data_IF_809198143095
#
_entry.id   IF_809198143095
#
_cell.length_a   1.000
_cell.length_b   1.000
_cell.length_c   1.000
_cell.angle_alpha   90.00
_cell.angle_beta   90.00
_cell.angle_gamma   90.00
#
_symmetry.space_group_name_H-M   'P 1'
#
loop_
_entity.id
_entity.type
_entity.pdbx_description
1 polymer ?
#
# COMPACT_ATOMS: atom_id res chain seq x y z
N UNK A 1 -35.73 7.08 -16.63
CA UNK A 1 -34.48 6.67 -16.89
C UNK A 1 -34.12 5.13 -17.64
N UNK A 2 -34.00 4.77 -18.61
CA UNK A 2 -34.03 3.36 -19.51
C UNK A 2 -33.55 2.08 -18.14
N UNK A 3 -34.37 1.45 -18.06
CA UNK A 3 -33.96 0.15 -17.55
C UNK A 3 -33.17 -0.82 -18.19
N UNK A 4 -31.99 -0.76 -17.47
CA UNK A 4 -31.15 -1.59 -17.80
C UNK A 4 -31.31 -3.12 -18.00
N UNK A 5 -30.54 -3.63 -18.99
CA UNK A 5 -30.63 -5.18 -19.60
C UNK A 5 -29.41 -5.87 -17.99
N UNK A 6 -29.85 -6.75 -17.34
CA UNK A 6 -29.27 -7.50 -16.37
C UNK A 6 -27.77 -7.65 -17.14
N UNK A 7 -27.27 -8.24 -17.86
CA UNK A 7 -26.17 -8.55 -18.51
C UNK A 7 -24.71 -6.42 -18.37
N UNK A 8 -26.01 -5.74 -19.12
CA UNK A 8 -25.05 -4.09 -19.25
C UNK A 8 -25.12 -4.09 -17.62
N UNK A 9 -25.85 -4.12 -16.50
CA UNK A 9 -26.26 -4.02 -15.14
C UNK A 9 -24.95 -4.28 -14.72
N UNK A 10 -24.96 -5.55 -14.82
CA UNK A 10 -23.94 -6.46 -14.22
C UNK A 10 -22.07 -5.53 -14.66
N UNK A 11 -21.87 -5.20 -15.96
CA UNK A 11 -21.15 -4.75 -16.57
C UNK A 11 -20.49 -3.13 -15.43
N UNK A 12 -21.64 -2.42 -15.43
CA UNK A 12 -21.12 -1.16 -14.76
C UNK A 12 -21.51 -1.33 -13.16
N UNK A 13 -22.20 -2.46 -12.46
CA UNK A 13 -21.64 -2.80 -11.33
C UNK A 13 -20.24 -2.91 -10.80
N UNK A 14 -19.62 -3.73 -11.49
CA UNK A 14 -18.31 -4.64 -11.58
C UNK A 14 -17.77 -3.11 -11.72
N UNK A 15 -17.66 -2.28 -12.36
CA UNK A 15 -16.95 -1.19 -12.94
C UNK A 15 -16.89 -0.08 -11.31
N UNK A 16 -18.45 0.18 -11.20
CA UNK A 16 -18.57 0.74 -10.07
C UNK A 16 -18.15 0.78 -8.52
N UNK A 17 -18.04 -1.23 -8.50
CA UNK A 17 -17.41 -1.12 -7.48
C UNK A 17 -15.91 -0.91 -7.04
N UNK A 18 -15.40 -2.24 -8.19
CA UNK A 18 -13.54 -1.66 -8.12
C UNK A 18 -13.24 -0.16 -8.57
N UNK A 19 -14.04 0.44 -9.09
CA UNK A 19 -13.50 2.42 -9.02
C UNK A 19 -14.12 3.01 -7.18
N UNK A 20 -14.41 2.19 -6.30
CA UNK A 20 -14.69 2.62 -5.42
C UNK A 20 -14.66 1.51 -4.23
N UNK A 21 -13.35 0.96 -4.20
CA UNK A 21 -13.03 0.04 -3.16
C UNK A 21 -12.81 0.70 -1.44
N UNK A 22 -13.35 0.16 -0.26
CA UNK A 22 -13.77 0.21 0.82
C UNK A 22 -14.66 1.45 1.33
N UNK A 23 -15.37 1.67 -0.22
CA UNK A 23 -16.78 2.46 -0.30
C UNK A 23 -18.11 2.06 0.38
N UNK A 24 -18.59 1.68 1.28
CA UNK A 24 -20.10 1.29 1.65
C UNK A 24 -21.00 2.14 0.29
N UNK A 25 -21.71 1.16 -0.43
CA UNK A 25 -22.87 1.71 -1.07
C UNK A 25 -24.32 1.17 -1.12
N UNK A 26 -25.33 2.19 -0.33
CA UNK A 26 -26.41 1.68 -0.41
C UNK A 26 -27.07 0.85 -1.71
N UNK A 27 -27.86 0.07 -1.65
CA UNK A 27 -28.54 -0.80 -2.54
C UNK A 27 -29.53 -0.27 -3.42
N UNK A 28 -30.34 1.07 -2.89
CA UNK A 28 -30.61 2.04 -3.46
C UNK A 28 -30.29 2.88 -4.48
N UNK A 29 -28.85 2.97 -4.59
CA UNK A 29 -27.99 3.97 -5.29
C UNK A 29 -28.35 3.05 -6.63
N UNK A 30 -27.64 1.72 -6.44
CA UNK A 30 -28.06 0.24 -7.64
C UNK A 30 -29.64 0.60 -7.99
N UNK A 31 -30.40 0.85 -7.39
CA UNK A 31 -31.83 0.61 -7.62
C UNK A 31 -32.08 1.39 -8.73
N UNK A 32 -32.01 2.61 -8.02
CA UNK A 32 -32.39 4.25 -8.56
C UNK A 32 -31.50 4.38 -9.89
N UNK A 33 -30.57 3.93 -10.32
CA UNK A 33 -29.59 4.27 -11.19
C UNK A 33 -29.97 3.39 -12.10
N UNK A 34 -30.16 1.69 -12.11
CA UNK A 34 -30.60 0.95 -13.12
C UNK A 34 -31.83 0.84 -13.39
N UNK A 35 -32.63 1.91 -12.73
CA UNK A 35 -34.30 1.42 -12.75
C UNK A 35 -34.54 -0.08 -12.48
N UNK A 36 -34.22 -0.77 -11.37
CA UNK A 36 -34.07 -2.30 -11.07
C UNK A 36 -34.71 -2.39 -10.00
N UNK A 37 -34.86 -3.16 -9.20
CA UNK A 37 -35.92 -3.54 -7.57
C UNK A 37 -34.36 -3.98 -7.25
N UNK A 38 -34.34 -3.83 -5.80
CA UNK A 38 -33.50 -4.14 -5.21
C UNK A 38 -33.15 -5.59 -4.74
N UNK A 39 -34.25 -6.59 -5.26
CA UNK A 39 -33.93 -7.76 -5.19
C UNK A 39 -33.25 -8.14 -6.19
N UNK A 40 -33.08 -7.35 -7.82
CA UNK A 40 -33.01 -7.94 -8.59
C UNK A 40 -31.20 -7.74 -8.66
N UNK A 41 -31.24 -6.48 -7.77
CA UNK A 41 -29.96 -5.73 -7.63
C UNK A 41 -29.03 -6.56 -6.74
N UNK A 42 -29.80 -7.34 -5.56
CA UNK A 42 -28.76 -8.25 -4.67
C UNK A 42 -28.78 -9.57 -5.53
N UNK A 43 -29.00 -9.96 -6.58
CA UNK A 43 -28.82 -11.40 -7.41
C UNK A 43 -27.54 -11.00 -8.13
N UNK A 44 -27.60 -9.85 -8.56
CA UNK A 44 -26.69 -9.33 -9.06
C UNK A 44 -25.66 -9.19 -8.54
N UNK A 45 -25.73 -8.70 -7.59
CA UNK A 45 -24.05 -9.16 -6.20
C UNK A 45 -23.41 -9.95 -5.95
N UNK A 46 -25.07 -11.29 -5.60
CA UNK A 46 -24.15 -12.20 -5.58
C UNK A 46 -23.71 -12.85 -6.56
N UNK A 47 -23.61 -12.56 -7.46
CA UNK A 47 -23.15 -13.38 -8.91
C UNK A 47 -21.36 -12.41 -9.10
N UNK A 48 -22.02 -11.12 -8.55
CA UNK A 48 -20.17 -10.68 -8.61
C UNK A 48 -19.41 -10.83 -7.48
N UNK A 49 -19.90 -11.51 -6.50
CA UNK A 49 -19.47 -11.99 -5.16
C UNK A 49 -18.60 -13.26 -5.62
N UNK A 50 -19.54 -13.84 -5.82
CA UNK A 50 -19.44 -15.28 -6.25
C UNK A 50 -18.14 -14.94 -7.25
N UNK A 51 -18.02 -14.47 -8.58
CA UNK A 51 -16.79 -14.02 -9.09
C UNK A 51 -15.72 -13.76 -8.92
N UNK A 52 -15.89 -12.53 -7.91
CA UNK A 52 -14.58 -11.79 -7.14
C UNK A 52 -13.85 -12.62 -6.13
N UNK A 53 -14.69 -13.50 -5.72
CA UNK A 53 -14.24 -14.52 -4.26
C UNK A 53 -13.97 -15.70 -5.06
N UNK A 54 -14.14 -16.22 -6.23
CA UNK A 54 -13.49 -17.86 -6.48
C UNK A 54 -12.45 -17.07 -7.53
N UNK A 55 -12.39 -15.94 -7.89
CA UNK A 55 -11.19 -15.34 -9.04
C UNK A 55 -10.32 -14.84 -7.98
N UNK A 56 -10.15 -15.09 -6.78
CA UNK A 56 -9.32 -14.38 -5.39
C UNK A 56 -8.67 -12.56 -5.77
N UNK A 57 -9.64 -12.19 -6.42
CA UNK A 57 -9.71 -10.52 -6.42
C UNK A 57 -10.06 -9.73 -5.67
N UNK A 58 -10.64 -10.26 -4.36
CA UNK A 58 -11.30 -9.53 -3.20
C UNK A 58 -12.85 -10.12 -2.78
N UNK A 59 -13.47 -9.55 -2.01
CA UNK A 59 -14.75 -9.63 -1.26
C UNK A 59 -15.75 -8.71 -1.10
N UNK A 60 -16.13 -9.25 -1.75
CA UNK A 60 -18.20 -8.50 -1.73
C UNK A 60 -18.75 -8.66 0.26
N UNK A 61 -18.68 -7.34 0.93
CA UNK A 61 -19.28 -7.37 1.80
C UNK A 61 -20.85 -6.93 1.66
N UNK A 62 -21.53 -7.75 2.35
CA UNK A 62 -22.86 -6.76 2.51
C UNK A 62 -23.50 -6.30 3.52
N UNK A 63 -23.48 -5.03 4.59
CA UNK A 63 -24.00 -4.99 5.53
C UNK A 63 -24.96 -4.33 5.29
N UNK A 64 -25.81 -5.07 6.43
CA UNK A 64 -27.21 -4.94 6.63
C UNK A 64 -27.95 -3.94 7.50
N UNK A 65 -29.53 -3.25 7.42
CA UNK A 65 -30.06 -2.57 7.66
C UNK A 65 -29.87 -0.95 6.89
N UNK A 66 -30.89 0.07 7.02
CA UNK A 66 -31.20 1.40 6.50
C UNK A 66 -29.71 1.70 6.34
N UNK A 67 -29.23 1.96 6.33
CA UNK A 67 -28.05 2.54 6.08
C UNK A 67 -26.87 1.58 5.79
N UNK A 68 -27.34 0.40 5.71
CA UNK A 68 -26.51 -0.65 5.12
C UNK A 68 -26.32 -0.05 3.41
N UNK A 69 -25.55 -1.68 2.62
CA UNK A 69 -24.85 -1.63 1.43
C UNK A 69 -24.30 -2.70 1.03
N UNK A 70 -23.76 -2.42 -0.02
CA UNK A 70 -22.09 -3.56 -0.35
C UNK A 70 -20.88 -2.75 -0.48
N UNK A 71 -20.24 -3.46 0.25
CA UNK A 71 -18.61 -2.87 0.55
C UNK A 71 -17.61 -3.69 -0.55
N UNK A 72 -16.78 -3.19 -1.95
CA UNK A 72 -15.79 -3.88 -2.40
C UNK A 72 -14.31 -3.92 -1.24
N UNK A 73 -13.78 -5.14 -0.95
CA UNK A 73 -12.70 -5.00 -0.75
C UNK A 73 -11.72 -5.91 -1.60
N UNK A 74 -10.37 -5.07 -2.05
CA UNK A 74 -9.79 -5.76 -2.94
C UNK A 74 -8.82 -6.51 -1.52
N UNK A 75 -8.62 -8.01 -2.15
CA UNK A 75 -7.69 -8.86 -1.44
C UNK A 75 -7.30 -9.93 -2.56
N UNK A 76 -6.01 -10.45 -2.31
CA UNK A 76 -5.16 -11.07 -3.58
C UNK A 76 -5.02 -12.40 -2.47
N UNK A 77 -5.26 -13.68 -2.95
CA UNK A 77 -4.70 -14.99 -2.62
C UNK A 77 -3.17 -14.71 -1.70
N UNK A 78 -2.51 -15.77 -0.83
CA UNK A 78 -1.47 -15.88 -0.65
C UNK A 78 -1.09 -16.82 -1.68
N UNK A 79 -1.00 -17.17 -2.97
CA UNK A 79 -0.62 -18.11 -3.84
C UNK A 79 -0.21 -16.80 -4.80
N UNK A 80 -1.24 -15.61 -5.44
CA UNK A 80 -0.95 -14.67 -5.90
C UNK A 80 -0.20 -13.66 -5.05
N UNK A 81 0.18 -13.41 -3.91
CA UNK A 81 0.86 -12.41 -3.73
C UNK A 81 2.65 -13.69 -3.74
N UNK A 82 2.67 -15.04 -2.75
CA UNK A 82 3.94 -15.39 -3.60
C UNK A 82 4.63 -15.41 -4.76
N UNK A 83 3.79 -16.06 -5.97
CA UNK A 83 3.80 -15.32 -7.17
C UNK A 83 4.16 -14.06 -7.91
N UNK A 84 4.39 -13.41 -7.28
CA UNK A 84 4.37 -11.72 -7.10
C UNK A 84 5.81 -11.55 -6.63
N UNK A 85 5.91 -11.97 -5.40
CA UNK A 85 7.41 -12.12 -4.55
C UNK A 85 8.46 -12.55 -5.03
N UNK A 86 7.83 -14.04 -5.38
CA UNK A 86 9.02 -14.51 -6.16
C UNK A 86 9.37 -13.91 -7.86
N UNK A 87 9.00 -13.26 -8.25
CA UNK A 87 9.06 -12.64 -9.58
C UNK A 87 9.90 -11.43 -9.18
N UNK A 88 9.29 -10.80 -8.60
CA UNK A 88 10.17 -9.51 -7.70
C UNK A 88 11.53 -9.75 -7.26
N UNK A 89 11.58 -10.98 -6.51
CA UNK A 89 12.88 -11.27 -6.42
C UNK A 89 13.61 -12.00 -7.38
N UNK A 90 13.35 -12.41 -8.15
CA UNK A 90 14.04 -12.58 -9.38
C UNK A 90 14.44 -11.74 -10.33
N UNK A 91 13.51 -10.52 -10.41
CA UNK A 91 13.92 -9.34 -10.51
C UNK A 91 14.99 -8.52 -10.08
N UNK A 92 15.12 -8.35 -8.86
CA UNK A 92 15.80 -8.05 -7.82
C UNK A 92 17.23 -8.42 -7.92
N UNK A 93 17.35 -10.17 -8.11
CA UNK A 93 18.46 -10.36 -8.23
C UNK A 93 19.37 -10.23 -9.46
N UNK A 94 19.07 -9.64 -10.29
CA UNK A 94 19.87 -9.38 -11.15
C UNK A 94 21.37 -8.65 -11.44
N UNK A 95 22.25 -8.89 -11.25
CA UNK A 95 23.43 -8.82 -11.10
C UNK A 95 24.27 -7.02 -11.83
N UNK A 96 23.29 -6.81 -12.71
CA UNK A 96 23.60 -5.40 -12.67
C UNK A 96 22.67 -4.37 -11.68
N UNK A 97 22.08 -4.78 -10.94
CA UNK A 97 21.56 -3.84 -9.93
C UNK A 97 22.21 -3.40 -8.92
N UNK A 98 23.57 -4.03 -9.08
CA UNK A 98 24.45 -3.70 -7.26
C UNK A 98 24.60 -2.46 -7.46
N UNK A 99 24.46 -1.98 -6.49
CA UNK A 99 25.26 -0.13 -6.22
C UNK A 99 26.26 -0.01 -4.99
N UNK A 100 27.22 0.28 -4.54
CA UNK A 100 27.56 0.88 -3.56
C UNK A 100 27.11 0.57 -2.38
N UNK A 101 27.36 0.04 -1.14
CA UNK A 101 26.98 0.21 0.01
C UNK A 101 25.54 -0.93 0.06
N UNK A 102 25.77 -2.02 -0.51
CA UNK A 102 24.68 -2.88 -0.71
C UNK A 102 23.09 -2.29 -1.37
N UNK A 103 23.06 -1.46 -1.82
CA UNK A 103 22.17 -0.84 -2.40
C UNK A 103 21.86 -1.36 -3.71
N UNK A 104 20.10 -1.77 -4.39
CA UNK A 104 20.62 -2.04 -4.88
C UNK A 104 19.44 -1.07 -6.28
N UNK A 105 19.28 -0.98 -7.84
CA UNK A 105 19.16 -0.15 -8.48
C UNK A 105 17.40 -0.99 -9.06
N UNK A 106 16.75 -0.09 -8.64
CA UNK A 106 14.94 -0.75 -8.36
C UNK A 106 14.34 1.08 -9.17
N UNK A 107 14.71 1.45 -9.63
CA UNK A 107 14.49 3.14 -10.66
C UNK A 107 13.43 2.14 -11.40
N UNK A 108 13.89 1.43 -11.85
CA UNK A 108 12.98 0.68 -13.47
C UNK A 108 11.77 -0.17 -12.32
N UNK A 109 11.55 -0.97 -11.58
CA UNK A 109 11.24 -1.85 -11.14
C UNK A 109 9.92 -0.79 -10.42
N UNK A 110 10.10 0.56 -9.24
CA UNK A 110 9.36 1.75 -9.42
C UNK A 110 8.70 2.29 -9.93
N UNK A 111 8.87 2.80 -11.43
CA UNK A 111 8.29 3.14 -12.31
C UNK A 111 7.40 2.19 -13.49
N UNK A 112 7.24 0.89 -12.79
CA UNK A 112 6.23 0.22 -13.58
C UNK A 112 4.31 0.00 -12.59
N UNK A 113 3.79 0.44 -13.61
CA UNK A 113 2.56 0.99 -12.88
C UNK A 113 1.84 -0.60 -12.41
N UNK A 114 2.34 -1.52 -13.48
CA UNK A 114 1.16 -2.65 -12.46
C UNK A 114 2.26 -3.25 -11.69
N UNK A 115 3.54 -3.68 -11.84
CA UNK A 115 3.97 -3.52 -10.55
C UNK A 115 3.32 -2.95 -9.61
N UNK A 116 3.93 -1.57 -9.34
CA UNK A 116 3.56 -0.85 -8.14
C UNK A 116 1.70 -1.32 -7.90
N UNK A 117 0.93 -1.13 -8.77
CA UNK A 117 -0.79 -1.85 -8.19
C UNK A 117 -0.94 -3.07 -7.80
N UNK A 118 0.04 -3.91 -8.26
CA UNK A 118 -0.31 -5.47 -7.90
C UNK A 118 0.22 -5.58 -6.32
N UNK A 119 1.40 -4.52 -5.91
CA UNK A 119 2.17 -4.74 -4.11
C UNK A 119 1.41 -3.79 -3.57
N UNK A 120 0.60 -2.76 -4.02
CA UNK A 120 -0.45 -1.72 -3.36
C UNK A 120 -1.56 -2.65 -3.23
N UNK A 121 -2.03 -3.54 -4.09
CA UNK A 121 -3.11 -4.36 -3.70
C UNK A 121 -2.76 -5.56 -2.89
N UNK A 122 -1.77 -6.14 -2.82
CA UNK A 122 -0.93 -6.71 -1.39
C UNK A 122 -0.98 -6.08 -0.08
N UNK A 123 -0.09 -5.05 -0.15
CA UNK A 123 -0.36 -3.93 1.23
C UNK A 123 -1.72 -4.04 1.55
N UNK A 124 -2.88 -3.65 0.51
CA UNK A 124 -4.05 -3.28 1.07
C UNK A 124 -4.90 -4.39 1.80
N UNK A 125 -4.41 -5.81 0.95
CA UNK A 125 -5.39 -6.85 1.60
C UNK A 125 -4.31 -7.10 3.21
N UNK A 126 -3.00 -7.12 3.03
CA UNK A 126 -2.43 -7.08 4.39
C UNK A 126 -3.09 -6.37 5.56
N UNK A 127 -2.84 -5.07 5.26
CA UNK A 127 -3.83 -3.92 6.18
C UNK A 127 -5.31 -3.31 6.18
N UNK A 128 -5.83 -4.34 5.10
CA UNK A 128 -7.06 -3.40 4.96
C UNK A 128 -8.49 -3.47 5.87
N UNK A 129 -8.18 -4.86 6.94
CA UNK A 129 -8.79 -4.80 8.29
C UNK A 129 -8.04 -3.84 9.23
N UNK A 130 -7.64 -3.11 8.88
CA UNK A 130 -6.84 -2.07 10.32
C UNK A 130 -7.78 -0.61 10.22
N UNK A 131 -7.79 0.09 10.80
CA UNK A 131 -8.37 1.25 10.77
C UNK A 131 -7.33 2.23 10.81
N UNK A 132 -7.27 2.62 8.91
CA UNK A 132 -6.45 3.82 8.28
C UNK A 132 -6.95 5.01 7.83
N UNK A 133 -6.54 6.35 8.12
CA UNK A 133 -7.22 7.43 7.74
C UNK A 133 -6.10 7.73 6.42
N UNK A 134 -4.74 7.29 6.47
CA UNK A 134 -4.31 8.08 5.92
C UNK A 134 -2.70 6.94 5.19
N UNK A 135 -2.94 7.18 4.08
CA UNK A 135 -1.14 6.72 4.12
C UNK A 135 0.26 7.81 3.47
N UNK A 136 0.75 7.17 4.20
CA UNK A 136 2.25 8.23 4.40
C UNK A 136 3.46 7.46 3.84
N UNK A 137 4.37 8.62 3.12
CA UNK A 137 6.01 8.07 2.24
C UNK A 137 6.92 9.03 2.36
N UNK A 138 7.98 9.39 2.31
CA UNK A 138 8.79 9.90 2.27
C UNK A 138 9.15 10.12 0.69
N UNK A 139 9.37 11.44 0.26
CA UNK A 139 10.02 11.54 -1.57
C UNK A 139 11.21 10.42 -1.46
N UNK A 140 11.51 10.45 -2.92
CA UNK A 140 10.84 10.35 -4.01
C UNK A 140 10.31 8.80 -4.22
N UNK A 141 11.05 7.89 -3.71
CA UNK A 141 11.13 6.09 -4.65
C UNK A 141 9.85 5.82 -4.30
N UNK A 142 9.44 6.30 -2.63
CA UNK A 142 8.07 5.50 -2.47
C UNK A 142 6.96 5.67 -2.18
N UNK A 143 7.05 6.75 -3.51
CA UNK A 143 5.72 7.84 -3.62
C UNK A 143 4.32 6.53 -4.49
N UNK A 144 5.23 6.10 -5.65
CA UNK A 144 4.28 5.53 -6.76
C UNK A 144 3.55 4.00 -5.85
N UNK A 145 4.32 3.90 -5.23
CA UNK A 145 3.71 2.55 -4.29
C UNK A 145 3.04 2.85 -3.07
N UNK A 146 3.11 4.38 -2.38
CA UNK A 146 2.24 5.01 -1.59
C UNK A 146 0.87 5.33 -2.23
N UNK A 147 0.74 5.42 -3.68
CA UNK A 147 -0.34 5.90 -4.44
C UNK A 147 -1.11 4.87 -4.78
N UNK A 148 -0.14 3.91 -5.30
CA UNK A 148 -1.09 2.49 -5.56
C UNK A 148 -1.59 1.69 -4.10
N UNK A 149 -1.41 1.99 -2.77
CA UNK A 149 -1.67 1.25 -2.22
C UNK A 149 -3.00 1.90 -1.43
N UNK A 150 -2.59 3.32 -0.91
CA UNK A 150 -3.81 4.30 -1.31
C UNK A 150 -5.16 4.37 -2.24
N UNK A 151 -4.51 3.83 -3.19
CA UNK A 151 -5.94 3.61 -4.37
C UNK A 151 -7.02 2.90 -3.78
N UNK A 152 -6.09 1.38 -3.51
CA UNK A 152 -6.60 0.45 -3.07
C UNK A 152 -7.40 0.30 -1.99
N UNK A 153 -6.49 1.00 -1.03
CA UNK A 153 -7.38 1.43 0.33
C UNK A 153 -8.56 1.93 0.14
N UNK A 154 -8.44 3.13 -0.88
CA UNK A 154 -9.35 4.13 -1.15
C UNK A 154 -8.98 5.61 0.63
N UNK A 155 -7.98 5.65 0.23
CA UNK A 155 -7.09 6.64 1.59
C UNK A 155 -6.15 7.67 0.38
N UNK A 156 -6.54 8.82 1.17
CA UNK A 156 -5.33 9.99 0.62
C UNK A 156 -3.98 9.63 0.89
N UNK A 157 -3.19 10.05 0.09
CA UNK A 157 -1.77 10.38 0.06
C UNK A 157 -1.07 11.48 1.02
N UNK A 158 -0.21 11.00 1.90
CA UNK A 158 0.36 12.33 1.96
C UNK A 158 2.24 12.37 1.92
N UNK A 159 2.75 12.96 2.01
CA UNK A 159 4.14 13.02 1.14
C UNK A 159 4.87 13.73 2.34
N UNK A 160 5.74 13.24 2.90
CA UNK A 160 7.04 13.74 3.85
C UNK A 160 8.17 14.32 3.31
N UNK A 161 8.83 15.28 2.77
CA UNK A 161 9.92 16.08 2.37
C UNK A 161 10.96 15.64 3.10
N UNK A 162 12.15 15.87 2.53
CA UNK A 162 13.44 15.37 2.81
C UNK A 162 13.81 17.23 3.04
N UNK A 163 13.47 18.07 2.47
CA UNK A 163 14.09 19.58 2.77
C UNK A 163 12.76 20.48 3.19
N UNK A 164 12.70 21.81 4.13
CA UNK A 164 11.81 22.44 4.12
C UNK A 164 11.36 23.29 2.85
N UNK A 165 10.30 23.39 2.33
CA UNK A 165 9.76 24.18 0.99
C UNK A 165 9.28 25.47 1.74
N UNK A 166 9.18 26.53 1.10
CA UNK A 166 8.49 27.88 2.06
C UNK A 166 7.30 28.07 1.88
N UNK A 167 6.94 27.22 0.22
CA UNK A 167 5.63 27.28 -0.25
C UNK A 167 4.81 26.44 0.32
N UNK A 168 5.13 25.65 1.32
CA UNK A 168 4.23 24.60 2.00
C UNK A 168 3.75 25.21 3.63
N UNK A 169 4.07 26.82 3.77
CA UNK A 169 3.53 27.12 5.23
C UNK A 169 3.97 27.04 5.83
N UNK A 170 3.66 26.85 7.45
CA UNK A 170 3.75 26.00 8.83
C UNK A 170 4.10 24.57 8.42
N UNK A 171 5.42 24.01 9.20
CA UNK A 171 5.76 23.05 9.11
C UNK A 171 5.92 22.57 9.80
N UNK A 172 6.44 20.62 10.61
CA UNK A 172 7.03 20.42 11.58
C UNK A 172 8.22 19.55 10.81
N UNK A 173 9.67 19.85 11.50
CA UNK A 173 10.75 19.47 11.09
C UNK A 173 11.17 18.45 12.01
N UNK A 174 11.79 17.09 11.77
CA UNK A 174 12.34 16.72 12.71
C UNK A 174 13.87 16.25 12.19
N UNK A 175 14.81 16.17 12.97
CA UNK A 175 15.90 14.96 12.14
C UNK A 175 16.17 13.50 12.33
N UNK A 176 16.70 12.76 11.71
CA UNK A 176 17.00 11.49 11.34
C UNK A 176 17.82 10.90 11.10
N UNK A 177 18.22 9.98 11.25
CA UNK A 177 19.74 9.22 11.14
C UNK A 177 19.30 8.27 9.64
N UNK A 178 19.55 8.47 8.43
CA UNK A 178 19.44 7.64 7.02
C UNK A 178 20.00 6.47 7.53
N UNK A 179 19.77 5.43 7.29
CA UNK A 179 21.06 4.04 6.94
C UNK A 179 21.47 4.11 6.28
N UNK A 180 21.41 4.56 5.19
CA UNK A 180 21.90 4.73 3.47
C UNK A 180 23.28 5.50 3.81
N UNK A 181 23.48 6.40 4.46
CA UNK A 181 24.30 7.48 4.58
C UNK A 181 24.99 7.73 6.12
N UNK A 182 24.21 6.97 6.88
CA UNK A 182 25.15 7.35 8.62
C UNK A 182 25.12 8.70 8.74
N UNK A 183 24.18 9.53 7.99
CA UNK A 183 24.08 10.94 7.95
C UNK A 183 22.80 11.27 8.47
N UNK A 184 23.00 12.48 9.13
CA UNK A 184 21.72 13.20 9.71
C UNK A 184 21.08 13.75 8.73
N UNK A 185 19.65 13.92 8.80
CA UNK A 185 18.88 14.38 7.66
C UNK A 185 17.85 14.62 8.12
N UNK A 186 17.29 15.75 7.77
CA UNK A 186 15.96 16.64 7.78
C UNK A 186 14.44 15.72 7.74
N UNK A 187 13.56 15.70 7.74
CA UNK A 187 12.24 15.37 7.33
C UNK A 187 11.58 16.33 7.64
N UNK A 188 10.22 16.96 6.91
CA UNK A 188 9.09 17.75 7.28
C UNK A 188 8.08 17.36 6.65
N UNK A 189 6.51 18.22 7.59
CA UNK A 189 5.84 17.86 7.14
C UNK A 189 4.69 19.10 7.35
N UNK A 190 3.97 19.80 6.37
CA UNK A 190 2.79 20.54 6.61
C UNK A 190 2.13 20.51 7.75
N UNK A 191 1.71 21.29 8.59
CA UNK A 191 0.62 20.90 9.48
C UNK A 191 -0.74 20.70 8.69
N UNK A 192 -1.00 21.33 7.63
CA UNK A 192 -1.93 21.12 7.46
C UNK A 192 -2.31 19.65 6.47
N UNK A 193 -1.30 19.38 6.31
CA UNK A 193 -1.14 17.86 4.89
C UNK A 193 -1.75 16.75 5.86
N UNK A 194 -1.72 16.67 7.00
CA UNK A 194 -2.59 15.91 7.78
C UNK A 194 -3.84 16.18 8.81
N UNK A 195 -4.19 15.27 9.34
CA UNK A 195 -5.16 15.60 10.65
C UNK A 195 -4.78 15.32 11.78
N UNK A 196 -4.47 16.19 13.36
CA UNK A 196 -4.01 15.56 13.66
C UNK A 196 -4.69 14.32 14.67
N UNK A 197 -4.43 13.33 14.83
CA UNK A 197 -4.67 12.19 15.77
C UNK A 197 -5.07 11.11 14.63
N UNK A 198 -4.59 11.03 13.36
CA UNK A 198 -5.01 10.40 12.25
C UNK A 198 -3.88 8.76 12.68
N UNK A 199 -4.31 8.25 12.31
CA UNK A 199 -4.22 6.40 12.06
C UNK A 199 -3.04 6.21 10.71
N UNK A 200 -2.34 6.16 10.32
CA UNK A 200 -1.54 6.23 9.36
C UNK A 200 -0.63 5.18 9.04
N UNK A 201 -0.66 4.22 7.30
CA UNK A 201 0.26 3.96 7.29
C UNK A 201 1.55 3.87 6.31
N UNK A 202 2.64 4.00 7.13
CA UNK A 202 3.55 4.05 6.61
C UNK A 202 4.04 3.15 5.05
N UNK A 203 4.24 3.76 4.26
CA UNK A 203 5.31 2.60 3.03
C UNK A 203 6.17 3.21 2.40
N UNK A 204 7.14 2.96 2.41
CA UNK A 204 8.21 2.96 1.69
C UNK A 204 9.35 2.07 0.43
N UNK A 205 9.89 2.22 0.02
CA UNK A 205 10.56 1.44 -1.29
C UNK A 205 11.71 0.37 -0.90
N UNK A 206 12.65 0.98 0.12
CA UNK A 206 13.89 -0.28 0.56
C UNK A 206 13.77 0.32 2.13
N UNK A 207 13.93 -0.40 3.17
CA UNK A 207 14.12 -0.74 4.38
C UNK A 207 15.58 -1.01 4.76
N UNK A 208 16.70 -0.76 5.23
CA UNK A 208 17.81 -0.77 5.36
C UNK A 208 17.47 -1.64 7.30
N UNK A 209 18.25 -0.08 7.93
CA UNK A 209 18.46 -0.40 9.30
C UNK A 209 16.73 0.14 9.69
N UNK A 210 16.09 0.70 9.28
CA UNK A 210 14.56 1.73 9.48
C UNK A 210 14.68 3.32 10.11
N UNK A 211 16.01 3.85 9.88
CA UNK A 211 15.84 5.06 10.03
C UNK A 211 14.99 6.09 9.87
N UNK A 212 14.90 5.73 8.29
CA UNK A 212 13.97 7.02 7.79
C UNK A 212 12.68 6.52 8.26
N UNK A 213 12.04 5.33 8.53
CA UNK A 213 10.65 5.27 8.95
C UNK A 213 10.39 5.69 10.77
N UNK A 214 11.64 5.32 11.32
CA UNK A 214 11.78 5.70 12.57
C UNK A 214 11.91 7.69 12.52
N UNK A 215 12.27 8.17 11.59
CA UNK A 215 11.72 9.27 11.34
C UNK A 215 10.11 9.77 11.16
N UNK A 216 9.92 8.91 10.29
CA UNK A 216 8.29 9.48 10.05
C UNK A 216 7.49 9.21 11.29
N UNK A 217 7.63 8.11 11.86
CA UNK A 217 7.07 7.73 12.86
C UNK A 217 7.24 8.60 14.10
N UNK A 218 8.35 9.63 14.51
CA UNK A 218 9.02 10.08 15.52
C UNK A 218 8.17 11.44 14.73
N UNK A 219 8.16 11.88 13.74
CA UNK A 219 7.73 13.28 13.12
C UNK A 219 6.06 12.87 12.85
N UNK A 220 5.40 11.44 13.23
CA UNK A 220 3.51 11.86 13.20
C UNK A 220 3.22 11.88 14.92
N UNK A 221 4.36 11.83 15.49
CA UNK A 221 4.07 12.18 17.27
C UNK A 221 3.46 13.79 17.16
N UNK A 222 4.84 14.42 16.59
CA UNK A 222 4.53 15.82 16.99
C UNK A 222 2.95 16.70 16.06
N UNK A 223 2.11 15.21 15.53
CA UNK A 223 0.81 15.46 14.85
C UNK A 223 -0.06 14.72 15.98
N UNK A 224 0.66 14.22 16.50
CA UNK A 224 -0.45 13.33 17.65
C UNK A 224 -1.29 12.60 17.33
N UNK A 225 -0.14 11.58 16.07
CA UNK A 225 -0.80 10.57 14.82
C UNK A 225 -0.12 9.31 15.52
N UNK A 226 -0.81 8.42 15.21
CA UNK A 226 -0.13 7.15 15.45
C UNK A 226 0.10 6.45 14.31
N UNK A 227 1.14 5.46 14.36
CA UNK A 227 1.26 4.43 13.75
C UNK A 227 0.14 3.01 13.01
N UNK A 228 -0.58 2.73 12.19
CA UNK A 228 -1.43 2.07 11.94
C UNK A 228 -0.81 0.65 11.45
N UNK A 229 0.54 0.44 10.82
CA UNK A 229 1.60 -0.10 10.51
C UNK A 229 2.55 0.22 9.31
N UNK A 230 3.40 -0.13 8.51
CA UNK A 230 4.74 -0.02 8.25
C UNK A 230 4.67 -1.22 6.81
N UNK A 231 4.17 -0.80 5.31
CA UNK A 231 4.95 -1.41 4.58
C UNK A 231 6.00 -1.51 3.94
N UNK A 232 6.77 -2.50 3.48
CA UNK A 232 8.21 -2.21 2.61
C UNK A 232 8.14 -2.44 0.91
N UNK A 233 8.71 -2.46 0.41
CA UNK A 233 8.63 -3.40 -0.96
C UNK A 233 9.64 -4.31 -1.23
N UNK A 234 10.84 -3.88 -0.25
CA UNK A 234 12.31 -4.46 -0.22
C UNK A 234 12.94 -3.81 1.64
N UNK A 235 13.50 -5.41 2.20
CA UNK A 235 13.75 -4.89 3.13
C UNK A 235 15.45 -5.87 3.40
N UNK A 236 16.34 -5.05 4.03
CA UNK A 236 17.89 -5.52 3.82
C UNK A 236 17.71 -6.56 4.81
N UNK A 237 18.63 -7.74 4.68
CA UNK A 237 18.72 -8.97 5.44
C UNK A 237 20.19 -8.69 5.83
N UNK A 238 21.00 -7.92 5.50
CA UNK A 238 22.16 -6.79 6.35
C UNK A 238 22.47 -6.94 7.95
N UNK A 239 21.13 -5.94 8.23
CA UNK A 239 21.34 -5.58 9.11
C UNK A 239 20.98 -6.42 10.67
N UNK A 240 21.44 -6.58 11.63
CA UNK A 240 21.39 -7.50 12.70
C UNK A 240 20.00 -6.84 13.13
N UNK A 241 19.60 -8.12 14.14
CA UNK A 241 18.20 -7.90 14.49
C UNK A 241 17.82 -7.10 15.88
N UNK A 242 19.41 -6.58 16.31
CA UNK A 242 19.85 -5.98 17.27
C UNK A 242 20.06 -4.49 16.89
N UNK A 243 20.53 -4.29 15.64
CA UNK A 243 20.65 -3.01 15.35
C UNK A 243 19.33 -2.65 14.59
N UNK A 244 18.47 -2.75 14.26
CA UNK A 244 16.97 -2.62 13.77
C UNK A 244 16.47 -1.80 14.25
N UNK A 245 16.01 -0.54 14.00
CA UNK A 245 15.47 0.46 14.35
C UNK A 245 13.97 0.52 14.46
N UNK A 246 13.18 -1.10 13.64
CA UNK A 246 11.91 -1.37 13.81
C UNK A 246 11.51 -2.54 13.50
N UNK A 247 10.94 -3.13 14.85
CA UNK A 247 10.27 -4.55 13.70
C UNK A 247 9.02 -5.02 13.85
N UNK A 248 7.89 -3.95 13.98
CA UNK A 248 6.65 -4.45 13.79
C UNK A 248 6.79 -3.41 12.26
N UNK A 249 6.81 -4.27 10.98
CA UNK A 249 6.40 -3.99 9.61
C UNK A 249 6.18 -5.60 8.54
N UNK A 250 5.34 -5.42 7.97
CA UNK A 250 5.56 -6.04 6.21
C UNK A 250 6.68 -5.59 5.44
N UNK A 251 7.29 -6.58 5.02
CA UNK A 251 7.89 -6.81 3.63
C UNK A 251 7.68 -7.70 2.54
N UNK A 252 7.73 -7.27 1.19
CA UNK A 252 7.40 -8.24 0.46
C UNK A 252 8.50 -9.11 -0.32
N UNK A 253 9.62 -8.38 -0.38
CA UNK A 253 10.66 -9.22 -0.50
C UNK A 253 12.09 -8.79 0.42
N UNK A 254 12.87 -9.83 0.78
CA UNK A 254 14.17 -9.50 1.47
C UNK A 254 15.29 -9.43 0.84
N UNK A 255 16.20 -8.81 1.01
CA UNK A 255 18.12 -8.58 0.64
C UNK A 255 18.76 -10.06 1.11
N UNK A 256 18.80 -10.98 1.04
CA UNK A 256 19.83 -11.87 1.99
C UNK A 256 20.81 -11.46 2.34
N UNK A 257 21.70 -11.10 0.86
CA UNK A 257 22.67 -10.93 0.53
C UNK A 257 23.49 -10.47 -0.56
N UNK A 258 24.19 -9.44 -0.80
CA UNK A 258 25.03 -8.75 -1.53
C UNK A 258 26.55 -9.11 -2.30
N UNK A 259 26.71 -9.73 -2.67
CA UNK A 259 28.11 -9.96 -3.11
C UNK A 259 29.13 -9.12 -4.67
N UNK A 260 29.39 -7.72 -4.35
CA UNK A 260 29.52 -6.79 -5.58
C UNK A 260 31.27 -7.96 -5.81
N UNK A 261 31.88 -8.33 -5.30
CA UNK A 261 32.67 -9.15 -5.99
C UNK A 261 32.49 -9.99 -6.88
N UNK A 262 31.72 -11.09 -6.75
CA UNK A 262 30.96 -12.28 -7.42
C UNK A 262 29.92 -11.60 -8.37
N UNK A 263 29.21 -10.66 -8.19
CA UNK A 263 28.00 -9.92 -8.78
C UNK A 263 27.14 -10.80 -8.30
N UNK A 264 26.82 -11.66 -7.35
CA UNK A 264 25.67 -12.16 -6.63
C UNK A 264 24.70 -11.61 -5.91
N UNK A 265 23.47 -11.82 -6.01
CA UNK A 265 22.08 -10.89 -5.12
C UNK A 265 21.72 -12.45 -4.59
N UNK A 266 21.30 -12.38 -3.67
CA UNK A 266 20.49 -13.00 -3.03
C UNK A 266 18.95 -12.29 -2.57
N UNK A 267 17.84 -12.85 -3.03
CA UNK A 267 16.76 -11.93 -2.68
C UNK A 267 15.56 -13.27 -2.53
N UNK A 268 14.59 -12.99 -1.16
CA UNK A 268 13.89 -14.17 -1.29
C UNK A 268 12.20 -13.18 -0.95
N UNK A 269 11.04 -13.83 -0.64
CA UNK A 269 10.09 -13.50 -0.66
C UNK A 269 10.30 -12.55 1.01
N UNK A 270 9.76 -11.52 1.20
CA UNK A 270 9.56 -10.88 2.77
C UNK A 270 8.65 -11.56 3.66
N UNK A 271 8.65 -11.11 5.16
CA UNK A 271 7.97 -11.68 6.08
C UNK A 271 6.36 -11.60 5.61
N UNK A 272 5.76 -10.90 5.01
CA UNK A 272 4.48 -10.52 4.56
C UNK A 272 3.94 -12.30 4.55
N UNK A 273 4.54 -13.03 4.04
CA UNK A 273 4.08 -14.89 4.16
C UNK A 273 4.47 -15.24 5.32
N UNK A 274 5.08 -15.13 6.71
CA UNK A 274 5.12 -15.48 8.01
C UNK A 274 3.86 -15.04 9.09
N UNK A 275 2.97 -14.25 8.61
CA UNK A 275 1.67 -13.99 8.94
C UNK A 275 0.25 -15.32 9.01
#
# INVERSE_FOLDING_TARGET
>A
MKKLKRSARLVEMTQYLLSRPHTVIPLTTFAERYGAAKSSISEDLAIIKEVFEEGGSGELHTLAGAAGGVKWIPKVSRELALAFAERLSTQLAQPDRILPGEYLYMSDLLGQPALMNEAGKIFATAFGNMNIDVVMTVETKGIPLAYATGAQLNLPVVLVRRDHQATEGSAVSINYVSGSHKSLHTMSLSRRAMREHSRVLIVDDFMKAGGTVQGMIDLLAEFNATVAGVGVLVESGSVDSEERLLTDYISLAKLTAVDAKSRHISVKPGNYFDL
#
